data_IF_530196438776
#
_entry.id   IF_530196438776
#
_cell.length_a   1.000
_cell.length_b   1.000
_cell.length_c   1.000
_cell.angle_alpha   90.00
_cell.angle_beta   90.00
_cell.angle_gamma   90.00
#
_symmetry.space_group_name_H-M   'P 1'
#
loop_
_entity.id
_entity.type
_entity.pdbx_description
1 polymer ?
#
# COMPACT_ATOMS: atom_id res chain seq x y z
N UNK A 1 -18.67 -29.82 -42.64
CA UNK A 1 -18.11 -30.93 -41.69
C UNK A 1 -16.97 -31.63 -42.06
N UNK A 2 -16.29 -31.32 -40.79
CA UNK A 2 -15.32 -32.23 -40.47
C UNK A 2 -14.65 -32.08 -38.66
N UNK A 3 -14.96 -32.77 -37.77
CA UNK A 3 -14.83 -32.56 -36.30
C UNK A 3 -13.40 -33.52 -36.34
N UNK A 4 -11.89 -32.59 -35.68
CA UNK A 4 -11.22 -33.31 -34.87
C UNK A 4 -11.40 -33.10 -33.36
N UNK A 5 -11.84 -34.35 -33.19
CA UNK A 5 -11.91 -34.05 -31.49
C UNK A 5 -9.98 -34.62 -31.12
N UNK A 6 -9.86 -33.73 -29.89
CA UNK A 6 -8.38 -34.04 -29.93
C UNK A 6 -8.60 -34.96 -28.38
N UNK A 7 -7.82 -35.82 -27.57
CA UNK A 7 -8.43 -36.69 -27.16
C UNK A 7 -7.90 -36.38 -25.53
N UNK A 8 -8.41 -36.65 -24.71
CA UNK A 8 -8.01 -35.88 -23.78
C UNK A 8 -7.32 -37.67 -22.50
N UNK A 9 -6.14 -37.10 -21.91
CA UNK A 9 -5.78 -38.55 -21.43
C UNK A 9 -5.78 -38.03 -19.66
N UNK A 10 -6.52 -38.91 -19.28
CA UNK A 10 -6.91 -39.18 -17.51
C UNK A 10 -5.74 -39.73 -17.14
N UNK A 11 -4.57 -38.62 -16.46
CA UNK A 11 -3.54 -39.42 -15.55
C UNK A 11 -4.13 -39.72 -14.31
N UNK A 12 -4.41 -40.55 -13.87
CA UNK A 12 -4.83 -41.24 -12.27
C UNK A 12 -3.63 -40.95 -11.22
N UNK A 13 -3.58 -39.87 -10.41
CA UNK A 13 -2.23 -39.51 -9.24
C UNK A 13 -3.24 -40.28 -8.14
N UNK A 14 -2.29 -41.63 -8.02
CA UNK A 14 -2.54 -42.12 -6.97
C UNK A 14 -2.38 -41.15 -5.10
N UNK A 15 -3.83 -40.66 -4.66
CA UNK A 15 -3.65 -40.11 -3.36
C UNK A 15 -3.09 -40.92 -2.47
N UNK A 16 -1.67 -41.01 -1.93
CA UNK A 16 -1.59 -41.71 -0.64
C UNK A 16 -1.90 -40.65 0.53
N UNK A 17 -2.62 -41.00 1.27
CA UNK A 17 -3.05 -40.18 2.62
C UNK A 17 -2.18 -41.26 3.69
N UNK A 18 -1.38 -40.09 3.67
CA UNK A 18 -0.37 -40.26 5.42
C UNK A 18 -1.31 -39.70 6.15
N UNK A 19 -1.58 -40.29 7.45
CA UNK A 19 -2.58 -39.80 8.65
C UNK A 19 -1.41 -39.82 9.69
N UNK A 20 -1.09 -38.62 9.83
CA UNK A 20 -0.10 -37.84 10.76
C UNK A 20 -1.20 -37.61 12.15
N UNK A 21 -0.74 -38.55 13.40
CA UNK A 21 -1.18 -38.57 14.61
C UNK A 21 -0.54 -37.32 15.36
N UNK A 22 -0.86 -36.14 15.15
CA UNK A 22 -0.80 -35.18 16.44
C UNK A 22 -1.12 -35.24 17.93
N UNK A 23 -0.05 -35.92 18.26
CA UNK A 23 -0.34 -35.61 19.94
C UNK A 23 -0.02 -34.39 20.08
N UNK A 24 -1.89 -34.27 21.21
CA UNK A 24 -1.78 -33.19 21.65
C UNK A 24 -0.96 -32.54 22.70
N UNK A 25 -0.08 -31.08 22.67
CA UNK A 25 0.48 -30.29 23.88
C UNK A 25 -0.77 -30.08 24.27
N UNK A 26 -0.91 -29.67 25.75
CA UNK A 26 -1.69 -28.55 27.08
C UNK A 26 -1.37 -27.73 26.70
N UNK A 27 -2.21 -26.79 26.38
CA UNK A 27 -1.66 -25.61 26.10
C UNK A 27 -1.87 -24.98 26.94
N UNK A 28 -1.33 -24.15 27.82
CA UNK A 28 -1.02 -23.18 29.23
C UNK A 28 -1.88 -21.99 28.45
N UNK A 29 -3.28 -21.45 28.97
CA UNK A 29 -3.90 -20.88 28.05
C UNK A 29 -3.44 -19.33 29.25
N UNK A 30 -2.24 -19.08 28.50
CA UNK A 30 -1.89 -17.42 29.27
C UNK A 30 -2.88 -16.15 29.25
N UNK A 31 -4.28 -16.21 30.58
CA UNK A 31 -5.09 -15.29 30.61
C UNK A 31 -4.57 -13.88 30.13
N UNK A 32 -4.34 -13.72 28.85
CA UNK A 32 -3.92 -11.92 28.49
C UNK A 32 -5.27 -11.24 28.85
N UNK A 33 -4.29 -9.77 29.79
CA UNK A 33 -5.70 -8.87 29.89
C UNK A 33 -5.92 -8.27 28.86
N UNK A 34 -7.23 -7.77 29.27
CA UNK A 34 -8.07 -7.36 28.10
C UNK A 34 -7.22 -6.00 27.20
N UNK A 35 -7.16 -5.96 26.10
CA UNK A 35 -6.85 -5.40 25.59
C UNK A 35 -7.05 -3.87 25.60
N UNK A 36 -6.47 -2.72 25.53
CA UNK A 36 -7.58 -1.77 25.68
C UNK A 36 -7.69 -1.12 24.32
N UNK A 37 -8.61 -0.18 23.88
CA UNK A 37 -8.41 0.07 22.56
C UNK A 37 -7.40 0.50 21.94
N UNK A 38 -7.17 0.59 20.57
CA UNK A 38 -6.22 0.87 19.95
C UNK A 38 -6.00 2.59 19.75
N UNK A 39 -4.39 3.18 19.98
CA UNK A 39 -4.19 4.24 19.80
C UNK A 39 -4.61 4.93 18.50
N UNK A 40 -5.47 5.75 18.78
CA UNK A 40 -5.93 5.83 16.93
C UNK A 40 -5.08 7.04 16.44
N UNK A 41 -4.07 7.61 17.22
CA UNK A 41 -3.43 8.23 16.50
C UNK A 41 -1.71 7.62 15.47
N UNK A 42 -1.76 6.61 16.40
CA UNK A 42 -0.96 5.66 15.77
C UNK A 42 -1.64 4.92 14.58
N UNK A 43 -2.59 4.54 14.56
CA UNK A 43 -3.19 3.72 13.46
C UNK A 43 -3.65 4.99 11.92
N UNK A 44 -3.58 6.06 12.39
CA UNK A 44 -3.87 6.78 11.44
C UNK A 44 -2.28 7.62 10.86
N UNK A 45 -1.66 7.25 11.41
CA UNK A 45 -0.24 7.57 11.26
C UNK A 45 0.15 6.44 9.87
N UNK A 46 0.06 5.35 10.62
CA UNK A 46 0.57 4.19 9.98
C UNK A 46 -0.11 3.57 8.75
N UNK A 47 -1.47 3.92 8.43
CA UNK A 47 -2.22 4.37 7.39
C UNK A 47 -2.00 4.98 6.19
N UNK A 48 -1.16 6.51 6.90
CA UNK A 48 -1.19 7.84 6.17
C UNK A 48 0.03 7.61 5.56
N UNK A 49 1.22 6.40 6.37
CA UNK A 49 2.30 6.49 5.38
C UNK A 49 2.40 5.14 4.59
N UNK A 50 1.36 4.65 4.64
CA UNK A 50 1.10 3.62 3.28
C UNK A 50 1.68 2.32 4.58
N UNK A 51 1.49 1.68 5.51
CA UNK A 51 2.11 0.72 6.32
C UNK A 51 0.57 -0.16 6.83
N UNK A 52 -0.15 0.04 5.94
CA UNK A 52 -1.39 -1.31 6.37
C UNK A 52 -0.89 -2.70 6.29
N UNK A 53 -1.50 -3.72 7.00
CA UNK A 53 -0.91 -4.96 6.60
C UNK A 53 -0.92 -5.60 5.67
N UNK A 54 -1.76 -5.15 4.44
CA UNK A 54 -1.64 -5.22 3.07
C UNK A 54 -0.27 -4.97 2.98
N UNK A 55 -0.11 -3.60 2.78
CA UNK A 55 1.58 -3.08 2.42
C UNK A 55 2.55 -4.04 3.04
N UNK A 56 3.01 -4.40 4.34
CA UNK A 56 3.55 -4.93 4.88
C UNK A 56 3.33 -6.66 4.28
N UNK A 57 2.59 -7.23 4.07
CA UNK A 57 1.87 -8.88 3.57
C UNK A 57 3.03 -8.82 2.18
N UNK A 58 2.01 -7.75 1.34
CA UNK A 58 3.03 -7.88 0.12
C UNK A 58 4.60 -8.12 -0.14
N UNK A 59 5.12 -6.27 0.69
CA UNK A 59 6.49 -6.39 0.92
C UNK A 59 7.22 -8.08 1.45
N UNK A 60 6.26 -9.01 2.31
CA UNK A 60 7.09 -9.90 2.71
C UNK A 60 7.36 -9.66 4.26
N UNK A 61 6.60 -9.19 4.83
CA UNK A 61 7.06 -9.15 6.24
C UNK A 61 6.41 -10.15 7.38
N UNK A 62 7.24 -10.62 7.87
CA UNK A 62 6.75 -11.48 8.49
C UNK A 62 5.80 -11.18 9.82
N UNK A 63 4.63 -11.70 10.38
CA UNK A 63 4.11 -11.86 11.18
C UNK A 63 4.63 -10.95 12.94
N UNK A 64 5.90 -12.18 13.15
CA UNK A 64 6.63 -11.45 14.01
C UNK A 64 7.23 -10.02 14.05
N UNK A 65 7.12 -9.65 13.17
CA UNK A 65 8.51 -8.36 12.62
C UNK A 65 7.41 -7.08 12.75
N UNK A 66 5.60 -7.44 12.88
CA UNK A 66 5.22 -6.39 12.80
C UNK A 66 4.89 -5.47 14.16
N UNK A 67 5.08 -5.87 15.19
CA UNK A 67 5.47 -5.03 16.36
C UNK A 67 6.35 -3.96 16.51
N UNK A 68 7.48 -4.70 15.70
CA UNK A 68 8.83 -3.62 16.10
C UNK A 68 8.55 -2.54 14.88
N UNK A 69 6.87 -2.44 13.77
CA UNK A 69 6.93 -1.75 12.83
C UNK A 69 6.46 -0.48 13.55
N UNK A 70 5.49 -1.26 14.38
CA UNK A 70 4.16 -0.51 15.35
C UNK A 70 5.06 0.51 16.19
N UNK A 71 5.69 -0.64 16.82
CA UNK A 71 6.74 0.34 18.10
C UNK A 71 7.70 1.53 16.93
N UNK A 72 8.04 1.38 16.43
CA UNK A 72 8.66 2.26 15.25
C UNK A 72 8.41 3.23 15.58
N UNK A 73 6.95 3.06 14.81
CA UNK A 73 6.05 4.51 14.73
C UNK A 73 5.63 5.03 15.73
N UNK A 74 5.16 4.18 16.74
CA UNK A 74 4.76 4.60 17.70
C UNK A 74 5.79 5.50 19.08
N UNK A 75 7.01 4.86 18.86
CA UNK A 75 8.16 5.82 19.48
C UNK A 75 8.34 7.12 19.04
N UNK A 76 8.52 6.96 17.27
CA UNK A 76 8.61 8.79 16.65
C UNK A 76 7.59 9.18 16.87
N UNK A 77 6.27 8.81 16.95
CA UNK A 77 5.08 10.00 17.64
C UNK A 77 5.43 10.63 18.69
N UNK A 78 5.72 9.72 19.94
CA UNK A 78 6.23 9.51 21.12
C UNK A 78 6.83 11.03 21.54
N UNK A 79 8.13 10.95 20.77
CA UNK A 79 9.48 11.87 20.60
C UNK A 79 8.48 12.88 20.18
N UNK A 80 8.29 13.11 18.94
CA UNK A 80 7.64 14.61 18.59
C UNK A 80 6.02 14.35 18.30
N UNK A 81 5.58 14.72 19.28
CA UNK A 81 4.03 15.11 19.83
C UNK A 81 3.25 15.76 18.85
N UNK A 82 2.41 15.89 18.09
CA UNK A 82 1.62 16.95 17.13
C UNK A 82 2.41 17.06 15.84
N UNK A 83 3.78 16.38 15.54
CA UNK A 83 4.75 16.61 14.38
C UNK A 83 3.64 16.62 13.27
N UNK A 84 2.61 15.70 12.89
CA UNK A 84 1.98 14.96 11.96
C UNK A 84 0.60 16.38 12.03
N UNK A 85 0.50 16.55 13.06
CA UNK A 85 -1.14 17.84 12.75
C UNK A 85 -0.59 19.03 12.81
N UNK A 86 0.68 19.25 13.31
CA UNK A 86 1.38 20.87 12.98
C UNK A 86 1.42 20.68 11.35
N UNK A 87 1.80 19.88 11.16
CA UNK A 87 2.68 19.79 9.27
C UNK A 87 1.49 19.97 8.44
N UNK A 88 -0.05 19.30 8.62
CA UNK A 88 -1.15 19.40 8.12
C UNK A 88 -1.58 20.70 8.15
N UNK A 89 -1.10 21.31 9.79
CA UNK A 89 -2.16 22.51 9.56
C UNK A 89 -1.50 23.51 8.95
N UNK A 90 -0.14 23.42 8.84
CA UNK A 90 0.53 24.56 7.59
C UNK A 90 0.12 23.83 6.53
N UNK A 91 -0.14 22.98 5.53
CA UNK A 91 0.02 22.24 4.37
C UNK A 91 -1.99 23.56 4.16
N UNK A 92 -2.43 22.93 5.31
CA UNK A 92 -3.78 23.83 4.68
C UNK A 92 -4.37 24.93 4.91
N UNK A 93 -3.95 25.58 6.04
CA UNK A 93 -3.57 27.32 5.98
C UNK A 93 -3.17 27.84 4.74
N UNK A 94 -1.91 27.23 4.32
CA UNK A 94 -0.93 27.59 3.09
C UNK A 94 -2.05 27.02 1.69
N UNK A 95 -2.55 26.55 1.55
CA UNK A 95 -3.69 25.76 0.62
C UNK A 95 -4.85 26.45 0.54
N UNK A 96 -5.53 26.88 1.61
CA UNK A 96 -6.41 28.13 1.51
C UNK A 96 -5.99 29.33 1.15
N UNK A 97 -4.93 29.97 1.30
CA UNK A 97 -4.37 31.10 1.31
C UNK A 97 -4.27 31.26 -0.15
N UNK A 98 -3.67 30.30 -0.55
CA UNK A 98 -3.11 29.73 -2.09
C UNK A 98 -4.43 30.13 -2.81
N UNK A 99 -5.35 29.19 -2.98
CA UNK A 99 -6.71 29.21 -3.87
C UNK A 99 -7.26 30.63 -3.29
N UNK A 100 -7.66 31.18 -2.34
CA UNK A 100 -8.09 32.30 -2.52
C UNK A 100 -7.53 33.43 -3.54
N UNK A 101 -6.46 33.57 -3.48
CA UNK A 101 -5.28 34.48 -3.87
C UNK A 101 -5.31 34.14 -6.03
N UNK A 102 -5.39 32.90 -6.25
CA UNK A 102 -5.38 32.49 -7.03
C UNK A 102 -6.70 32.69 -7.86
N UNK A 103 -7.66 32.37 -6.91
CA UNK A 103 -9.52 33.09 -7.60
C UNK A 103 -9.39 34.36 -8.25
N UNK A 104 -8.76 34.98 -7.29
CA UNK A 104 -8.88 36.53 -7.31
C UNK A 104 -8.12 37.08 -8.59
N UNK A 105 -6.79 36.69 -8.34
CA UNK A 105 -5.97 37.01 -9.69
C UNK A 105 -6.38 36.66 -11.08
N UNK A 106 -7.25 35.19 -11.23
CA UNK A 106 -7.54 34.82 -12.59
C UNK A 106 -8.92 35.51 -13.02
N UNK A 107 -9.51 36.04 -11.83
CA UNK A 107 -10.91 36.93 -12.17
C UNK A 107 -10.84 38.08 -12.54
N UNK A 108 -9.26 38.64 -12.20
CA UNK A 108 -8.80 39.84 -12.94
C UNK A 108 -9.24 40.79 -11.90
N UNK A 109 -9.81 41.18 -10.77
CA UNK A 109 -9.78 41.24 -9.73
C UNK A 109 -9.41 41.56 -8.50
N UNK A 110 -7.78 41.26 -9.08
CA UNK A 110 -6.69 41.18 -7.62
C UNK A 110 -6.04 42.46 -8.37
N UNK A 111 -5.78 43.28 -6.80
CA UNK A 111 -4.71 44.72 -7.03
C UNK A 111 -3.28 43.97 -7.26
N UNK A 112 -2.80 45.15 -7.44
CA UNK A 112 -1.25 44.63 -7.59
C UNK A 112 -0.04 44.10 -6.65
N UNK A 113 -0.86 44.38 -5.19
CA UNK A 113 -0.34 44.07 -3.84
C UNK A 113 -0.68 42.41 -3.70
N UNK A 114 -1.96 42.03 -4.30
CA UNK A 114 -2.60 40.74 -4.50
C UNK A 114 -1.76 39.88 -5.02
N UNK A 115 -1.79 40.21 -6.21
CA UNK A 115 -0.82 39.38 -7.13
C UNK A 115 0.64 39.09 -6.83
N UNK A 116 1.13 39.98 -6.10
CA UNK A 116 2.53 39.65 -5.27
C UNK A 116 2.01 38.66 -3.86
N UNK A 117 1.36 39.04 -2.90
CA UNK A 117 0.98 37.82 -2.00
C UNK A 117 0.24 36.63 -3.02
N UNK A 118 0.29 36.54 -3.96
CA UNK A 118 -0.37 35.49 -4.87
C UNK A 118 0.77 34.50 -5.26
N UNK A 119 2.05 35.10 -5.50
CA UNK A 119 3.30 34.57 -5.47
C UNK A 119 4.14 34.00 -4.26
N UNK A 120 3.71 34.59 -3.35
CA UNK A 120 3.96 34.42 -1.67
C UNK A 120 3.29 33.20 -1.75
N UNK A 121 1.83 33.42 -1.37
CA UNK A 121 1.15 32.14 -1.28
C UNK A 121 1.92 30.67 -1.67
N UNK A 122 1.84 31.00 -2.94
CA UNK A 122 2.33 29.41 -3.65
C UNK A 122 3.49 29.03 -3.38
N UNK A 123 4.72 29.71 -3.11
CA UNK A 123 5.48 29.33 -2.61
C UNK A 123 5.48 29.14 -0.74
N UNK A 124 5.03 29.30 -0.59
CA UNK A 124 4.59 28.77 1.05
C UNK A 124 3.76 27.44 0.81
N UNK A 125 3.05 27.22 0.07
CA UNK A 125 2.41 26.16 -0.36
C UNK A 125 3.50 24.63 -0.40
N UNK A 126 4.13 25.53 -1.41
CA UNK A 126 5.04 24.24 -1.86
C UNK A 126 5.91 24.08 -0.76
N UNK A 127 6.47 25.09 -0.16
CA UNK A 127 7.01 24.72 1.69
C UNK A 127 6.51 23.82 2.02
N UNK A 128 4.77 23.70 2.67
CA UNK A 128 4.13 23.40 3.46
C UNK A 128 3.81 21.85 2.59
N UNK A 129 3.73 21.70 1.86
CA UNK A 129 4.19 20.79 0.97
C UNK A 129 4.85 19.64 1.01
N UNK A 130 6.28 20.27 0.72
CA UNK A 130 7.58 19.77 0.96
C UNK A 130 7.93 19.31 2.71
N UNK A 131 7.35 20.32 3.60
CA UNK A 131 7.53 20.07 5.08
C UNK A 131 6.52 18.58 5.53
N UNK A 132 5.65 18.60 5.31
CA UNK A 132 4.31 17.57 5.26
C UNK A 132 4.84 15.98 4.73
N UNK A 133 5.40 16.21 3.56
CA UNK A 133 5.95 14.97 2.92
C UNK A 133 7.38 14.94 3.46
N UNK A 134 8.61 15.45 3.82
CA UNK A 134 9.29 15.18 5.00
C UNK A 134 8.74 14.43 6.50
N UNK A 135 7.80 15.14 6.74
CA UNK A 135 7.16 14.50 8.17
C UNK A 135 6.32 12.66 7.93
N UNK A 136 5.80 13.00 6.67
CA UNK A 136 5.30 11.24 6.71
C UNK A 136 6.62 10.38 6.36
N UNK A 137 7.45 11.09 5.66
CA UNK A 137 8.96 10.63 5.31
C UNK A 137 9.26 9.63 6.63
N UNK A 138 9.71 11.11 7.73
CA UNK A 138 10.55 10.20 8.96
C UNK A 138 9.31 9.55 9.69
N UNK A 139 8.27 9.45 9.65
CA UNK A 139 7.42 8.67 10.50
C UNK A 139 7.55 7.10 9.73
N UNK A 140 7.56 7.15 8.39
CA UNK A 140 7.69 5.96 7.63
C UNK A 140 9.11 5.60 7.94
N UNK A 141 10.47 6.33 8.00
CA UNK A 141 11.40 5.78 7.82
C UNK A 141 11.68 4.72 9.67
N UNK A 142 10.64 5.61 10.41
CA UNK A 142 10.74 4.90 11.90
C UNK A 142 10.24 3.80 12.12
N UNK A 143 9.25 3.68 11.43
CA UNK A 143 8.62 2.33 10.79
C UNK A 143 9.22 1.08 10.43
N UNK A 144 9.78 1.42 9.43
CA UNK A 144 10.51 0.09 8.55
C UNK A 144 12.00 -0.08 9.00
N UNK A 145 12.57 0.63 9.62
CA UNK A 145 13.86 0.92 10.56
C UNK A 145 14.63 -0.43 10.77
N UNK A 146 13.59 -1.41 11.36
CA UNK A 146 13.68 -2.73 11.82
C UNK A 146 14.02 -3.88 10.95
N UNK A 147 13.45 -3.56 9.45
CA UNK A 147 13.37 -4.80 8.19
C UNK A 147 14.45 -4.75 7.43
N UNK A 148 14.48 -5.91 6.27
CA UNK A 148 15.55 -6.00 5.94
C UNK A 148 15.24 -4.83 4.68
N UNK A 149 16.69 -4.67 3.99
CA UNK A 149 16.66 -3.53 2.91
C UNK A 149 15.85 -4.01 1.66
N UNK A 150 15.45 -5.03 1.58
CA UNK A 150 14.48 -5.70 0.47
C UNK A 150 12.53 -5.24 0.81
N UNK A 151 12.56 -5.67 1.94
CA UNK A 151 11.50 -4.97 2.59
C UNK A 151 11.34 -3.81 2.62
N UNK A 152 12.28 -2.71 2.84
CA UNK A 152 11.73 -1.53 2.61
C UNK A 152 12.20 -0.86 1.49
N UNK A 153 12.92 -1.46 0.46
CA UNK A 153 13.11 -0.91 -0.76
C UNK A 153 11.41 -1.24 -0.65
N UNK A 154 10.62 -1.96 -1.01
CA UNK A 154 9.36 -2.83 -1.77
C UNK A 154 7.80 -2.02 -1.03
N UNK A 155 8.44 -1.85 0.30
CA UNK A 155 7.60 -1.34 1.33
C UNK A 155 7.69 0.49 0.23
N UNK A 156 8.72 1.44 -0.08
CA UNK A 156 9.07 2.40 -0.77
C UNK A 156 8.57 2.56 -1.93
N UNK A 157 8.72 1.44 -2.67
CA UNK A 157 8.10 1.26 -3.98
C UNK A 157 6.38 1.40 -4.18
N UNK A 158 5.97 0.78 -3.57
CA UNK A 158 4.22 0.41 -2.79
C UNK A 158 4.02 1.83 -2.83
N UNK A 159 4.36 2.24 -1.29
CA UNK A 159 4.06 3.88 -1.42
C UNK A 159 3.92 5.05 -2.50
N UNK A 160 5.03 5.29 -3.11
CA UNK A 160 5.51 5.58 -4.64
C UNK A 160 4.33 5.43 -5.12
N UNK A 161 4.13 4.01 -5.58
CA UNK A 161 3.00 3.56 -6.83
C UNK A 161 2.07 3.76 -6.67
N UNK A 162 1.30 3.71 -5.51
CA UNK A 162 0.08 3.57 -5.06
C UNK A 162 -0.59 4.88 -5.02
N UNK A 163 0.43 5.95 -4.82
CA UNK A 163 0.23 7.68 -4.71
C UNK A 163 -0.46 7.75 -6.29
N UNK A 164 -0.05 7.36 -7.13
CA UNK A 164 0.59 7.84 -9.15
C UNK A 164 -0.69 6.38 -9.39
N UNK A 165 -1.18 5.52 -9.17
CA UNK A 165 -1.73 4.43 -9.54
C UNK A 165 -3.09 3.91 -8.37
N UNK A 166 -4.03 3.61 -9.36
CA UNK A 166 -5.20 2.75 -8.91
C UNK A 166 -4.92 1.24 -9.34
N UNK A 167 -4.58 0.41 -8.72
CA UNK A 167 -4.11 -0.68 -9.38
C UNK A 167 -3.75 -2.02 -8.14
N UNK A 168 -4.14 -3.36 -8.35
CA UNK A 168 -4.15 -4.14 -7.63
C UNK A 168 -2.20 -4.67 -6.72
N UNK A 169 -2.97 -4.51 -5.17
CA UNK A 169 -1.33 -4.19 -4.15
C UNK A 169 -0.33 -4.81 -4.96
N UNK A 170 -0.29 -5.95 -5.44
CA UNK A 170 0.79 -7.01 -5.87
C UNK A 170 1.19 -6.60 -7.15
N UNK A 171 0.37 -5.51 -7.84
CA UNK A 171 1.30 -5.17 -9.58
C UNK A 171 2.03 -3.70 -8.79
N UNK A 172 2.14 -3.53 -7.64
CA UNK A 172 2.58 -1.89 -7.53
C UNK A 172 3.89 -2.14 -6.76
N UNK A 173 4.38 -3.30 -6.65
CA UNK A 173 6.04 -3.72 -5.79
C UNK A 173 6.97 -3.99 -7.50
N UNK A 174 6.85 -3.33 -8.22
CA UNK A 174 7.55 -3.30 -9.35
C UNK A 174 7.61 -1.59 -9.97
N UNK A 175 8.71 -1.08 -9.91
CA UNK A 175 8.95 0.29 -11.28
C UNK A 175 8.75 -0.07 -12.13
N UNK A 176 7.52 0.55 -12.98
CA UNK A 176 7.17 0.68 -14.25
C UNK A 176 7.27 2.00 -14.85
N UNK A 177 7.45 2.63 -16.27
CA UNK A 177 7.36 3.47 -16.57
C UNK A 177 5.92 3.92 -17.02
N UNK A 178 5.90 5.34 -17.13
CA UNK A 178 4.25 5.72 -17.21
C UNK A 178 4.00 4.32 -18.55
N UNK A 179 3.58 4.58 -19.50
CA UNK A 179 3.72 3.76 -20.47
C UNK A 179 2.97 2.53 -20.50
N UNK A 180 4.09 1.73 -19.48
CA UNK A 180 3.80 0.33 -19.20
C UNK A 180 2.38 0.41 -18.27
N UNK A 181 2.61 1.32 -17.38
CA UNK A 181 1.44 1.43 -16.47
C UNK A 181 0.00 1.81 -16.78
N UNK A 182 -0.07 2.53 -17.87
CA UNK A 182 -1.02 2.86 -18.76
C UNK A 182 -1.93 1.08 -19.61
N UNK A 183 -0.37 0.89 -20.08
CA UNK A 183 -0.49 -0.66 -21.10
C UNK A 183 -0.92 -0.93 -20.10
N UNK A 184 -0.74 -1.83 -18.54
CA UNK A 184 -0.92 -2.29 -17.58
C UNK A 184 -2.51 -2.22 -17.21
N UNK A 185 -3.43 -1.02 -16.78
CA UNK A 185 -4.68 -0.34 -17.18
C UNK A 185 -5.59 -0.96 -17.86
N UNK A 186 -5.05 -0.65 -19.27
CA UNK A 186 -6.04 -1.03 -20.35
C UNK A 186 -6.33 -2.46 -20.14
N UNK A 187 -4.99 -3.29 -20.28
CA UNK A 187 -5.22 -4.91 -20.29
C UNK A 187 -6.17 -4.98 -18.87
N UNK A 188 -5.91 -4.80 -17.65
CA UNK A 188 -7.22 -5.06 -16.68
C UNK A 188 -8.35 -4.36 -16.78
N UNK A 189 -8.13 -2.96 -17.59
CA UNK A 189 -9.86 -3.11 -18.49
C UNK A 189 -10.35 -3.62 -19.08
N UNK A 190 -9.61 -4.31 -20.04
CA UNK A 190 -10.07 -5.10 -21.39
C UNK A 190 -10.35 -6.46 -20.16
N UNK A 191 -9.70 -7.02 -19.59
CA UNK A 191 -9.62 -8.64 -18.91
C UNK A 191 -11.31 -8.23 -18.06
N UNK A 192 -11.72 -7.30 -17.26
CA UNK A 192 -12.90 -7.05 -16.86
C UNK A 192 -13.92 -6.57 -17.25
N UNK A 193 -13.49 -5.91 -18.70
CA UNK A 193 -14.85 -5.61 -18.97
C UNK A 193 -15.50 -6.97 -20.60
N UNK A 194 -14.47 -7.29 -20.71
CA UNK A 194 -14.60 -8.80 -21.66
C UNK A 194 -15.47 -9.97 -20.48
N UNK A 195 -15.24 -10.11 -19.30
CA UNK A 195 -15.45 -10.64 -18.56
C UNK A 195 -16.75 -10.38 -17.88
N UNK A 196 -17.41 -9.15 -17.67
CA UNK A 196 -18.79 -8.43 -17.90
C UNK A 196 -19.95 -8.78 -18.67
N UNK A 197 -19.14 -9.44 -20.20
CA UNK A 197 -20.09 -8.91 -21.24
C UNK A 197 -19.66 -10.47 -21.52
N UNK A 198 -19.38 -11.41 -21.05
CA UNK A 198 -19.41 -12.98 -21.71
C UNK A 198 -18.64 -12.96 -23.05
N UNK A 199 -17.12 -12.08 -23.26
CA UNK A 199 -16.73 -11.91 -24.25
C UNK A 199 -15.16 -12.51 -23.91
N UNK A 200 -14.45 -12.85 -24.87
CA UNK A 200 -13.24 -13.49 -24.97
C UNK A 200 -12.25 -12.29 -24.61
N UNK A 201 -11.30 -12.00 -23.64
CA UNK A 201 -10.34 -11.04 -23.84
C UNK A 201 -9.26 -10.98 -24.82
N UNK A 202 -8.89 -9.52 -25.36
CA UNK A 202 -8.07 -9.56 -26.64
C UNK A 202 -6.26 -10.25 -25.72
N UNK A 203 -6.12 -11.32 -27.18
CA UNK A 203 -5.04 -12.33 -26.20
C UNK A 203 -3.76 -11.48 -26.28
N UNK A 204 -3.62 -9.98 -27.01
CA UNK A 204 -2.17 -9.17 -26.56
C UNK A 204 -2.43 -9.21 -24.97
N UNK A 205 -3.15 -8.34 -24.89
CA UNK A 205 -3.57 -8.28 -23.69
C UNK A 205 -2.99 -9.07 -22.26
N UNK A 206 -3.88 -10.26 -22.63
CA UNK A 206 -3.68 -11.42 -21.91
C UNK A 206 -2.21 -12.05 -21.84
N UNK A 207 -1.71 -11.94 -23.15
CA UNK A 207 -0.12 -12.31 -22.99
C UNK A 207 0.89 -11.46 -22.46
N UNK A 208 -0.09 -9.85 -22.08
CA UNK A 208 1.01 -8.95 -21.45
C UNK A 208 0.33 -8.86 -19.74
N UNK A 209 -0.48 -9.34 -19.56
CA UNK A 209 -1.02 -9.61 -17.92
C UNK A 209 -0.09 -10.89 -17.81
N UNK A 210 -0.56 -11.99 -18.29
CA UNK A 210 0.57 -12.84 -17.75
C UNK A 210 2.21 -12.84 -17.96
N UNK A 211 2.87 -12.10 -18.62
CA UNK A 211 4.09 -11.77 -18.14
C UNK A 211 4.26 -10.96 -17.11
N UNK A 212 3.16 -9.73 -16.79
CA UNK A 212 3.44 -8.67 -15.85
C UNK A 212 3.25 -9.61 -14.62
N UNK A 213 2.43 -10.94 -14.21
CA UNK A 213 1.68 -11.61 -12.92
C UNK A 213 3.04 -13.05 -13.05
N UNK A 214 4.15 -13.03 -13.85
CA UNK A 214 5.10 -13.82 -14.04
C UNK A 214 6.39 -13.33 -13.16
N UNK A 215 6.26 -12.00 -13.00
CA UNK A 215 7.55 -11.07 -12.37
C UNK A 215 7.72 -11.77 -11.02
N UNK A 216 8.58 -11.94 -10.89
CA UNK A 216 9.12 -12.94 -9.61
C UNK A 216 8.58 -12.37 -8.21
N UNK A 217 9.07 -10.75 -8.41
CA UNK A 217 8.29 -9.99 -7.46
C UNK A 217 6.81 -9.77 -7.19
N UNK A 218 6.08 -9.47 -8.33
CA UNK A 218 4.77 -9.71 -8.45
C UNK A 218 3.79 -11.13 -7.59
N UNK A 219 4.88 -11.83 -8.75
CA UNK A 219 4.42 -13.58 -7.33
C UNK A 219 4.12 -13.78 -6.28
N UNK A 220 5.87 -13.32 -5.73
CA UNK A 220 6.42 -13.37 -4.68
C UNK A 220 5.29 -12.27 -3.73
N UNK A 221 4.84 -11.69 -4.36
CA UNK A 221 4.04 -10.41 -3.40
C UNK A 221 2.28 -11.02 -3.40
N UNK A 222 1.80 -11.66 -4.28
CA UNK A 222 0.16 -12.19 -4.20
C UNK A 222 0.33 -13.39 -3.55
N UNK A 223 1.89 -14.47 -3.59
CA UNK A 223 1.80 -15.59 -2.71
C UNK A 223 1.55 -15.28 -1.57
N UNK A 224 2.37 -14.45 -0.96
CA UNK A 224 2.09 -13.53 0.79
C UNK A 224 1.11 -13.31 0.82
N UNK A 225 0.56 -12.19 -0.04
CA UNK A 225 -0.44 -11.67 0.13
C UNK A 225 -2.17 -13.16 0.54
N UNK A 226 -1.85 -14.11 -0.28
CA UNK A 226 -2.84 -15.33 -0.07
C UNK A 226 -2.51 -16.28 1.02
N UNK A 227 -1.46 -16.30 1.53
CA UNK A 227 -0.83 -17.19 2.36
C UNK A 227 -0.76 -16.38 3.94
N UNK A 228 -0.79 -15.02 3.97
CA UNK A 228 0.12 -14.86 5.37
C UNK A 228 -0.47 -13.65 6.04
N UNK A 229 -1.54 -12.85 5.27
CA UNK A 229 -2.40 -11.62 5.19
C UNK A 229 -3.21 -11.48 6.63
N UNK A 230 -3.92 -12.88 6.63
CA UNK A 230 -4.59 -13.14 8.10
C UNK A 230 -3.91 -13.02 9.53
N UNK A 231 -2.77 -13.48 9.36
CA UNK A 231 -1.41 -13.33 10.27
C UNK A 231 -0.87 -12.26 10.67
N UNK A 232 -0.94 -11.09 9.41
CA UNK A 232 0.16 -10.11 9.88
C UNK A 232 -1.13 -9.45 10.00
N UNK A 233 -2.36 -9.23 9.52
CA UNK A 233 -3.68 -8.41 9.91
C UNK A 233 -3.76 -8.66 11.50
N UNK A 234 -3.90 -9.98 11.98
CA UNK A 234 -3.91 -10.28 13.80
C UNK A 234 -2.83 -10.03 14.40
N UNK A 235 -1.71 -9.64 13.85
CA UNK A 235 -0.23 -9.34 14.49
C UNK A 235 -0.36 -7.43 14.37
N UNK A 236 -0.29 -7.14 13.74
CA UNK A 236 -1.15 -5.78 13.65
C UNK A 236 -2.14 -5.03 13.94
N UNK A 237 -3.11 -5.63 14.51
CA UNK A 237 -4.15 -5.38 15.01
C UNK A 237 -3.71 -5.61 16.67
N UNK A 238 -3.18 -6.24 17.09
CA UNK A 238 -2.58 -7.07 18.33
C UNK A 238 -1.52 -5.58 18.78
N UNK A 239 -0.44 -5.32 17.69
CA UNK A 239 0.23 -4.24 18.25
C UNK A 239 0.36 -2.81 18.34
N UNK A 240 -1.14 -2.09 17.37
CA UNK A 240 -1.94 -0.98 17.35
C UNK A 240 -2.69 -1.20 19.21
N UNK A 241 -2.71 -2.16 19.51
CA UNK A 241 -3.75 -1.97 20.58
C UNK A 241 -3.45 -1.93 22.10
N UNK A 242 -1.76 -2.02 21.84
CA UNK A 242 -0.41 -1.93 22.84
C UNK A 242 -0.60 -0.39 23.46
#
# INVERSE_FOLDING_TARGET
MSVKQKRATLGVVGLVFVATIVLGSSGVFSSAAPVGPPDQDVVDALLRVSLSPESLTAAGVADSDVEDVVSGVSGYLSSNPSVIESADARYFAAKTAADRLIRLVRSGLASSAEVSACREARAELESAETARANTLDAVFAAGVSSLTETQQGTLSRLRTNKASWNMPLELLVVDRTQAEWVRLRAALANERISAKHDEDPDATDQSHLATVRADASVSAASTHLATSLGDVTTAWERAVAE
#
